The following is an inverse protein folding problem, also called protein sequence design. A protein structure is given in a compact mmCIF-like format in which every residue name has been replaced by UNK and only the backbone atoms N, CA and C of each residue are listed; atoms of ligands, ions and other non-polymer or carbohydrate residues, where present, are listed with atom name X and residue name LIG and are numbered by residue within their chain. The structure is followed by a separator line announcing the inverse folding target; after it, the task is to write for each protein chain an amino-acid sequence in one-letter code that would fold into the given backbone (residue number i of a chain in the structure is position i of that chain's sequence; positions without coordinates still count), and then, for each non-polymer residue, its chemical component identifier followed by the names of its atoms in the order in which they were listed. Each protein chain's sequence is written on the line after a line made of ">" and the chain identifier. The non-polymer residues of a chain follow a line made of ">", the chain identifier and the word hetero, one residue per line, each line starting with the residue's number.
data_IF_792342524070
#
_entry.id   IF_792342524070
#
_cell.length_a   1.000
_cell.length_b   1.000
_cell.length_c   1.000
_cell.angle_alpha   90.00
_cell.angle_beta   90.00
_cell.angle_gamma   90.00
#
_symmetry.space_group_name_H-M   'P 1'
#
loop_
_entity.id
_entity.type
_entity.pdbx_description
1 polymer ?
#
# COMPACT_ATOMS: atom_id res chain seq x y z
N UNK A 1 -31.14 0.87 -11.17
CA UNK A 1 -30.44 -0.46 -11.23
C UNK A 1 -28.64 0.39 -11.59
N UNK A 2 -27.50 -0.13 -10.74
CA UNK A 2 -26.22 0.50 -10.96
C UNK A 2 -25.61 0.02 -11.72
N UNK A 3 -25.04 1.10 -12.35
CA UNK A 3 -24.07 0.92 -14.06
C UNK A 3 -22.73 0.14 -13.31
N UNK A 4 -21.94 -0.23 -14.40
CA UNK A 4 -20.70 -0.92 -14.34
C UNK A 4 -19.64 0.24 -13.31
N UNK A 5 -19.65 1.58 -14.24
CA UNK A 5 -19.42 2.49 -13.63
C UNK A 5 -19.03 2.49 -12.03
N UNK A 6 -20.27 2.83 -11.85
CA UNK A 6 -20.93 3.34 -10.76
C UNK A 6 -19.98 2.01 -8.86
N UNK A 7 -20.64 0.61 -10.10
CA UNK A 7 -19.87 -0.08 -9.12
C UNK A 7 -18.72 0.25 -8.55
N UNK A 8 -17.92 -0.02 -10.03
CA UNK A 8 -16.29 0.37 -9.76
C UNK A 8 -15.99 1.12 -9.05
N UNK A 9 -16.38 2.63 -8.72
CA UNK A 9 -16.30 3.58 -8.33
C UNK A 9 -16.61 3.68 -6.53
N UNK A 10 -17.47 2.48 -6.28
CA UNK A 10 -17.85 2.62 -5.02
C UNK A 10 -17.15 1.56 -4.56
N UNK A 11 -16.52 0.31 -5.15
CA UNK A 11 -15.70 -1.15 -4.70
C UNK A 11 -14.02 -0.09 -4.41
N UNK A 12 -13.91 1.12 -4.88
CA UNK A 12 -12.46 1.98 -5.09
C UNK A 12 -12.46 2.72 -3.73
N UNK A 13 -13.65 2.96 -3.34
CA UNK A 13 -13.40 3.88 -2.14
C UNK A 13 -13.56 3.16 -0.72
N UNK A 14 -13.31 1.61 -0.43
CA UNK A 14 -13.20 0.87 0.11
C UNK A 14 -11.40 0.45 0.37
N UNK A 15 -11.24 0.80 -0.92
CA UNK A 15 -9.37 0.06 -1.02
C UNK A 15 -9.06 1.14 -0.25
N UNK A 16 -7.59 0.92 0.65
CA UNK A 16 -7.10 2.00 1.15
C UNK A 16 -5.67 2.10 0.17
N UNK A 17 -4.97 1.00 -0.51
CA UNK A 17 -3.88 1.19 -1.24
C UNK A 17 -4.18 1.23 -2.83
N UNK A 18 -3.07 2.68 -2.91
CA UNK A 18 -3.32 2.94 -4.39
C UNK A 18 -2.75 1.62 -5.39
N UNK A 19 -1.74 1.31 -5.17
CA UNK A 19 -1.89 0.15 -6.28
C UNK A 19 -2.87 -1.17 -6.24
N UNK A 20 -3.54 -1.43 -5.17
CA UNK A 20 -4.28 -1.75 -4.98
C UNK A 20 -5.39 -2.14 -5.65
N UNK A 21 -6.06 -0.61 -5.34
CA UNK A 21 -6.94 0.41 -6.23
C UNK A 21 -6.56 -0.33 -7.92
N UNK A 22 -5.96 0.26 -8.16
CA UNK A 22 -5.36 0.01 -9.74
C UNK A 22 -5.46 -1.88 -9.92
N UNK A 23 -5.02 -2.44 -9.18
CA UNK A 23 -4.83 -3.90 -9.55
C UNK A 23 -6.51 -4.81 -9.56
N UNK A 24 -6.82 -4.36 -8.26
CA UNK A 24 -8.78 -4.94 -8.46
C UNK A 24 -9.54 -4.30 -9.29
N UNK A 25 -9.49 -2.64 -9.53
CA UNK A 25 -10.18 -2.29 -10.91
C UNK A 25 -9.83 -2.90 -12.33
N UNK A 26 -8.63 -3.03 -12.51
CA UNK A 26 -8.39 -3.86 -13.87
C UNK A 26 -9.01 -5.45 -13.65
N UNK A 27 -8.61 -6.36 -12.82
CA UNK A 27 -9.11 -7.20 -12.09
C UNK A 27 -10.68 -7.22 -12.41
N UNK A 28 -11.77 -6.64 -11.76
CA UNK A 28 -13.22 -6.06 -11.75
C UNK A 28 -13.67 -6.44 -12.82
N UNK A 29 -12.95 -4.91 -13.73
CA UNK A 29 -13.38 -4.46 -14.82
C UNK A 29 -12.99 -5.43 -16.19
N UNK A 30 -12.55 -6.47 -15.95
CA UNK A 30 -11.64 -7.68 -16.89
C UNK A 30 -13.26 -8.81 -16.42
N UNK A 31 -13.51 -9.02 -15.28
CA UNK A 31 -15.28 -9.83 -14.79
C UNK A 31 -16.07 -9.92 -15.16
N UNK A 32 -15.88 -8.02 -15.14
CA UNK A 32 -17.33 -7.56 -15.38
C UNK A 32 -17.58 -7.19 -16.80
N UNK A 33 -16.81 -7.63 -17.76
CA UNK A 33 -16.37 -7.57 -19.38
C UNK A 33 -16.89 -9.05 -19.50
N UNK A 34 -16.39 -9.83 -19.03
CA UNK A 34 -16.81 -11.36 -19.15
C UNK A 34 -17.60 -11.65 -18.75
N UNK A 35 -18.27 -11.33 -17.87
CA UNK A 35 -19.63 -11.78 -17.70
C UNK A 35 -20.67 -11.00 -18.45
N UNK A 36 -20.27 -9.59 -18.93
CA UNK A 36 -21.35 -9.20 -20.22
C UNK A 36 -21.41 -9.56 -21.42
N UNK A 37 -20.20 -10.42 -21.47
CA UNK A 37 -19.96 -11.15 -22.76
C UNK A 37 -20.64 -12.37 -22.99
N UNK A 38 -20.48 -13.00 -21.68
CA UNK A 38 -21.04 -14.01 -22.07
C UNK A 38 -23.08 -14.41 -21.80
N UNK A 39 -23.20 -13.37 -20.99
CA UNK A 39 -24.92 -12.72 -21.03
C UNK A 39 -25.66 -12.19 -22.55
N UNK A 40 -23.85 -11.43 -23.03
CA UNK A 40 -24.78 -11.02 -24.73
C UNK A 40 -24.79 -12.52 -25.57
N UNK A 41 -23.80 -13.32 -25.19
CA UNK A 41 -24.28 -15.04 -25.83
C UNK A 41 -25.51 -15.78 -25.51
N UNK A 42 -26.10 -15.41 -24.73
CA UNK A 42 -27.31 -15.62 -23.53
C UNK A 42 -28.24 -15.13 -24.94
N UNK A 43 -28.35 -14.25 -25.10
CA UNK A 43 -29.61 -13.32 -25.86
C UNK A 43 -30.02 -11.95 -25.07
N UNK A 44 -29.54 -11.76 -24.35
CA UNK A 44 -29.50 -10.67 -23.57
C UNK A 44 -29.00 -9.43 -24.38
N UNK A 45 -29.62 -8.33 -24.10
CA UNK A 45 -29.54 -6.78 -24.88
C UNK A 45 -28.47 -6.28 -23.75
N UNK A 46 -26.87 -5.42 -24.44
CA UNK A 46 -25.92 -4.92 -24.41
C UNK A 46 -26.64 -4.35 -22.51
N UNK A 47 -27.47 -3.45 -22.00
CA UNK A 47 -27.70 -2.69 -20.86
C UNK A 47 -28.05 -3.91 -20.09
N UNK A 48 -29.12 -4.88 -20.27
CA UNK A 48 -29.26 -5.55 -19.56
C UNK A 48 -28.42 -6.34 -19.01
N UNK A 49 -27.47 -7.39 -20.45
CA UNK A 49 -26.52 -8.03 -20.03
C UNK A 49 -25.61 -7.22 -18.78
N UNK A 50 -24.80 -5.96 -19.24
CA UNK A 50 -24.19 -5.00 -17.99
C UNK A 50 -24.55 -4.84 -16.29
N UNK A 51 -26.01 -4.86 -16.50
CA UNK A 51 -26.93 -4.74 -15.52
C UNK A 51 -26.99 -6.17 -14.47
N UNK A 52 -27.27 -7.50 -15.12
CA UNK A 52 -27.12 -8.82 -14.67
C UNK A 52 -25.89 -8.78 -14.37
N UNK A 53 -24.46 -8.53 -15.02
CA UNK A 53 -23.13 -9.01 -14.74
C UNK A 53 -22.63 -8.23 -13.49
N UNK A 54 -23.61 -6.68 -13.03
CA UNK A 54 -22.79 -6.30 -12.03
C UNK A 54 -23.97 -6.91 -10.50
N UNK A 55 -24.81 -7.20 -10.98
CA UNK A 55 -26.10 -7.99 -9.51
C UNK A 55 -24.97 -9.36 -9.62
N UNK A 56 -24.58 -10.06 -10.76
CA UNK A 56 -23.78 -11.49 -10.10
C UNK A 56 -22.62 -10.93 -9.44
N UNK A 57 -22.05 -10.02 -9.21
CA UNK A 57 -20.69 -9.75 -8.46
C UNK A 57 -21.60 -9.21 -7.22
N UNK A 58 -22.80 -9.03 -6.91
CA UNK A 58 -23.29 -8.46 -5.77
C UNK A 58 -22.64 -7.10 -5.03
N UNK A 59 -22.50 -6.79 -3.73
CA UNK A 59 -22.46 -5.88 -3.15
C UNK A 59 -21.22 -5.53 -3.27
N UNK A 60 -20.57 -3.87 -3.45
CA UNK A 60 -19.89 -2.70 -4.13
C UNK A 60 -19.22 -3.27 -2.60
N UNK A 61 -19.82 -2.66 -1.73
CA UNK A 61 -19.41 -2.60 -0.45
C UNK A 61 -18.33 -3.92 0.36
N UNK A 62 -19.05 -4.95 0.31
CA UNK A 62 -18.90 -6.09 0.79
C UNK A 62 -17.51 -6.80 -0.01
N UNK A 63 -17.65 -6.39 -1.29
CA UNK A 63 -16.52 -6.48 -2.24
C UNK A 63 -15.43 -6.15 -1.69
N UNK A 64 -15.18 -4.51 -1.80
CA UNK A 64 -14.63 -3.67 -1.31
C UNK A 64 -13.88 -4.27 -0.15
N UNK A 65 -14.45 -4.04 1.13
CA UNK A 65 -13.80 -4.28 2.37
C UNK A 65 -12.84 -6.01 2.81
N UNK A 66 -13.65 -6.95 1.42
CA UNK A 66 -12.91 -8.16 1.46
C UNK A 66 -11.59 -7.44 1.24
N UNK A 67 -11.80 -7.44 -0.51
CA UNK A 67 -10.43 -6.84 -0.92
C UNK A 67 -9.29 -5.91 -0.74
N UNK A 68 -10.12 -5.16 0.30
CA UNK A 68 -8.86 -4.05 0.94
C UNK A 68 -8.22 -4.87 1.94
N UNK A 69 -8.86 -5.91 2.99
CA UNK A 69 -8.12 -6.59 4.13
C UNK A 69 -7.30 -7.56 3.33
N UNK A 70 -7.43 -8.11 2.05
CA UNK A 70 -6.32 -8.46 1.13
C UNK A 70 -4.95 -8.24 0.90
N UNK A 71 -5.66 -7.03 0.70
CA UNK A 71 -4.15 -5.67 -0.13
C UNK A 71 -3.65 -4.80 0.65
N UNK A 72 -4.25 -5.00 2.20
CA UNK A 72 -3.92 -3.48 3.07
C UNK A 72 -2.21 -4.28 3.09
N UNK A 73 -1.57 -3.09 2.85
CA UNK A 73 0.01 -2.51 2.96
C UNK A 73 0.26 -3.20 5.29
N UNK A 74 0.81 -4.57 4.70
CA UNK A 74 1.39 -4.96 6.24
C UNK A 74 2.41 -4.48 6.65
N UNK A 75 2.20 -2.90 7.55
CA UNK A 75 3.45 -2.51 8.11
C UNK A 75 3.96 -3.39 9.10
N UNK A 76 5.18 -3.99 9.49
CA UNK A 76 5.77 -4.81 10.38
C UNK A 76 6.02 -4.13 11.47
N UNK A 77 5.03 -3.76 12.75
CA UNK A 77 5.55 -2.53 13.86
C UNK A 77 6.72 -3.62 14.82
N UNK A 78 6.80 -4.91 14.84
CA UNK A 78 7.82 -5.58 15.41
C UNK A 78 8.82 -5.38 15.27
N UNK A 79 9.02 -5.05 13.52
CA UNK A 79 10.62 -4.48 12.73
C UNK A 79 10.65 -3.28 12.90
N UNK A 80 9.86 -2.20 13.21
CA UNK A 80 10.03 -1.06 13.75
C UNK A 80 10.28 -0.57 14.83
N UNK A 81 9.70 -1.67 15.63
CA UNK A 81 10.06 -1.49 17.24
C UNK A 81 11.47 -1.80 17.38
N UNK A 82 11.85 -3.05 16.83
CA UNK A 82 13.42 -3.49 17.50
C UNK A 82 13.96 -2.45 16.54
N UNK A 83 13.93 -1.94 15.20
CA UNK A 83 15.03 -0.72 15.11
C UNK A 83 15.05 0.23 15.89
N UNK A 84 13.77 1.02 16.46
CA UNK A 84 14.26 1.95 17.30
C UNK A 84 14.42 1.79 18.58
N UNK A 85 14.32 0.00 18.99
CA UNK A 85 15.28 -0.27 20.19
C UNK A 85 16.34 -0.14 19.73
N UNK A 86 17.24 -0.90 18.90
CA UNK A 86 18.70 -0.92 18.30
C UNK A 86 19.11 0.88 18.35
N UNK A 87 18.29 1.54 17.64
CA UNK A 87 19.59 2.44 17.43
C UNK A 87 18.96 3.45 19.45
N UNK A 88 18.58 3.48 19.95
CA UNK A 88 18.60 3.78 21.67
C UNK A 88 19.59 3.13 22.23
N UNK A 89 19.78 1.93 21.92
CA UNK A 89 20.67 1.44 22.66
C UNK A 89 22.20 1.87 22.40
N UNK A 90 22.03 2.80 21.01
CA UNK A 90 23.63 3.09 20.68
C UNK A 90 23.62 4.57 21.33
N UNK A 91 22.72 5.04 22.44
CA UNK A 91 23.03 5.99 23.05
C UNK A 91 23.47 5.60 24.47
N UNK A 92 23.58 4.44 24.85
CA UNK A 92 24.20 4.05 25.96
C UNK A 92 25.85 4.45 26.58
N UNK A 93 26.20 4.08 25.87
CA UNK A 93 27.83 4.49 25.98
C UNK A 93 27.98 6.04 26.38
N UNK A 94 27.43 7.02 25.35
CA UNK A 94 27.64 8.21 25.36
C UNK A 94 26.68 8.92 26.90
N UNK A 95 25.77 8.16 27.56
CA UNK A 95 25.53 8.17 29.01
C UNK A 95 26.19 7.62 30.12
N UNK A 96 26.92 7.00 29.61
CA UNK A 96 27.79 6.24 30.95
C UNK A 96 28.88 6.74 30.90
N UNK A 97 29.37 7.22 29.69
CA UNK A 97 30.85 8.14 29.52
C UNK A 97 30.20 9.60 29.37
N UNK A 98 30.15 10.33 30.69
CA UNK A 98 29.98 11.60 31.00
C UNK A 98 31.15 12.24 30.90
N UNK A 99 31.62 12.73 30.02
CA UNK A 99 32.76 14.07 30.21
C UNK A 99 32.16 15.00 29.29
N UNK A 100 32.81 16.29 29.36
CA UNK A 100 32.70 17.37 28.44
C UNK A 100 32.98 17.12 27.20
N UNK A 101 33.53 16.11 26.42
CA UNK A 101 33.70 16.05 25.35
C UNK A 101 32.70 15.31 24.68
N UNK A 102 31.91 14.39 25.74
CA UNK A 102 30.93 13.53 25.27
C UNK A 102 29.60 14.28 24.57
N UNK A 103 29.66 15.85 25.14
CA UNK A 103 28.45 16.29 24.93
C UNK A 103 28.19 16.79 23.83
N UNK A 104 29.30 17.46 22.83
CA UNK A 104 29.18 17.53 21.46
C UNK A 104 29.06 16.02 20.59
N UNK A 105 29.63 14.73 20.89
CA UNK A 105 29.43 13.41 20.19
C UNK A 105 27.68 13.48 20.60
N UNK A 106 27.46 13.61 21.55
CA UNK A 106 25.88 13.03 21.93
C UNK A 106 25.16 14.17 21.21
N UNK A 107 24.95 15.19 21.10
CA UNK A 107 24.62 16.21 19.86
C UNK A 107 24.82 15.99 18.10
N UNK A 108 26.03 15.42 18.08
CA UNK A 108 25.98 15.21 16.89
C UNK A 108 25.50 13.72 16.57
N UNK A 109 25.17 12.99 17.61
CA UNK A 109 24.97 11.33 17.11
C UNK A 109 23.23 11.65 16.95
N UNK A 110 22.54 12.53 18.01
CA UNK A 110 21.45 12.91 17.65
C UNK A 110 20.73 14.02 16.26
N UNK A 111 21.74 14.80 16.32
CA UNK A 111 21.42 15.05 14.90
C UNK A 111 21.67 14.26 13.82
N UNK A 112 22.34 12.97 13.90
CA UNK A 112 22.74 12.12 12.72
C UNK A 112 21.44 11.58 12.23
N UNK A 113 20.86 10.82 14.22
CA UNK A 113 19.84 10.14 14.01
C UNK A 113 18.82 10.37 13.21
N UNK A 114 18.21 12.14 14.11
CA UNK A 114 17.02 12.61 13.30
C UNK A 114 17.01 12.57 11.96
N UNK A 115 18.16 12.89 11.21
CA UNK A 115 18.29 12.84 9.83
C UNK A 115 17.83 11.43 9.27
N UNK A 116 18.66 10.51 9.87
CA UNK A 116 18.28 8.91 9.70
C UNK A 116 17.36 8.69 9.58
N UNK A 117 16.08 8.93 10.61
CA UNK A 117 15.08 8.46 10.89
C UNK A 117 14.00 9.59 9.16
N UNK A 118 14.51 11.09 9.25
CA UNK A 118 14.14 11.33 8.46
C UNK A 118 13.81 10.78 6.87
N UNK A 119 14.62 10.20 6.29
CA UNK A 119 15.37 9.77 5.63
C UNK A 119 15.11 8.62 5.15
N UNK A 120 14.96 7.25 5.96
CA UNK A 120 14.09 6.23 6.63
C UNK A 120 12.68 6.55 5.95
N UNK A 121 12.44 7.98 6.90
CA UNK A 121 10.58 8.10 6.71
C UNK A 121 10.38 8.46 4.87
N UNK A 122 11.46 8.94 4.54
CA UNK A 122 11.02 9.45 3.66
C UNK A 122 10.96 8.62 2.42
N UNK A 123 11.96 7.62 2.43
CA UNK A 123 12.01 6.16 1.91
C UNK A 123 10.44 5.66 1.96
N UNK A 124 10.27 5.34 3.03
CA UNK A 124 9.14 4.61 3.31
C UNK A 124 7.96 4.99 2.27
N UNK A 125 7.33 6.91 1.96
CA UNK A 125 6.82 7.23 1.27
C UNK A 125 7.00 7.40 -0.10
N UNK A 126 8.07 6.91 -0.60
CA UNK A 126 9.23 6.69 -1.80
C UNK A 126 8.11 5.37 -2.46
N UNK A 127 7.44 5.63 -3.45
CA UNK A 127 7.18 4.34 -3.94
C UNK A 127 8.10 3.24 -4.57
N UNK A 128 8.50 2.24 -3.36
CA UNK A 128 9.37 1.14 -3.77
C UNK A 128 9.54 0.61 -5.53
N UNK A 129 8.54 0.87 -6.04
CA UNK A 129 8.52 0.33 -7.55
C UNK A 129 9.24 1.77 -8.68
N UNK A 130 9.52 2.53 -7.74
CA UNK A 130 10.56 3.68 -8.58
C UNK A 130 12.06 2.97 -8.08
N UNK A 131 12.30 2.51 -6.97
CA UNK A 131 13.50 1.73 -6.84
C UNK A 131 13.87 0.71 -7.69
N UNK A 132 12.78 0.08 -7.81
CA UNK A 132 13.16 -1.55 -8.54
C UNK A 132 13.21 -0.95 -9.80
N UNK A 133 13.41 0.14 -10.85
CA UNK A 133 14.00 0.72 -11.72
C UNK A 133 15.63 1.03 -11.66
N UNK A 134 16.17 1.08 -10.59
CA UNK A 134 17.46 1.43 -10.23
C UNK A 134 18.41 -0.15 -10.09
N UNK A 135 17.53 -1.01 -9.70
CA UNK A 135 18.25 -2.40 -9.28
C UNK A 135 18.91 -2.82 -9.79
N UNK A 136 19.59 -2.00 -11.41
CA UNK A 136 20.69 -2.70 -12.47
C UNK A 136 21.56 -2.08 -12.01
N UNK A 137 21.59 -0.61 -11.39
CA UNK A 137 22.45 -0.41 -10.90
C UNK A 137 23.27 -0.66 -9.76
N UNK A 138 23.17 -1.24 -9.15
CA UNK A 138 23.19 -2.02 -7.50
C UNK A 138 23.81 -3.73 -7.93
N UNK A 139 23.53 -4.16 -8.76
CA UNK A 139 23.75 -5.59 -9.28
C UNK A 139 25.55 -5.24 -9.87
N UNK A 140 26.05 -4.23 -10.35
CA UNK A 140 27.43 -4.51 -10.46
C UNK A 140 28.58 -4.04 -9.31
#
# INVERSE_FOLDING_TARGET
>A
MMKKEQFLYEVKQFICSKEAKRFVTAELEFHLKQSTEALKKQGYTEEEAEVKAVQQMGSPITIGQKLNRLHRPKVDWRLKALFLFVMALGFIPLLVLSSESYYYSFYAKLVGCLLGLGVAGAVMFMDYTKLSKFGWYFMV
#
